data_IF_751413408833
#
_entry.id   IF_751413408833
#
_cell.length_a   1.000
_cell.length_b   1.000
_cell.length_c   1.000
_cell.angle_alpha   90.00
_cell.angle_beta   90.00
_cell.angle_gamma   90.00
#
_symmetry.space_group_name_H-M   'P 1'
#
loop_
_entity.id
_entity.type
_entity.pdbx_description
1 polymer ?
#
# COMPACT_ATOMS: atom_id res chain seq x y z
N UNK A 1 15.92 84.60 -14.40
CA UNK A 1 15.21 84.82 -12.63
C UNK A 1 14.07 83.78 -12.32
N UNK A 2 14.20 82.63 -11.39
CA UNK A 2 13.70 82.45 -10.40
C UNK A 2 13.65 81.07 -9.94
N UNK A 3 14.32 81.35 -8.94
CA UNK A 3 14.96 80.42 -7.49
C UNK A 3 14.20 79.21 -7.70
N UNK A 4 15.39 78.30 -7.17
CA UNK A 4 14.82 77.00 -6.44
C UNK A 4 14.55 77.35 -4.82
N UNK A 5 13.13 76.58 -4.46
CA UNK A 5 12.93 76.71 -3.26
C UNK A 5 12.80 75.47 -3.03
N UNK A 6 13.39 74.36 -2.19
CA UNK A 6 13.39 73.03 -1.80
C UNK A 6 12.88 73.12 -0.46
N UNK A 7 11.36 72.28 0.06
CA UNK A 7 10.91 72.35 0.90
C UNK A 7 11.23 70.23 1.29
N UNK A 8 11.70 70.36 2.21
CA UNK A 8 12.42 68.73 2.78
C UNK A 8 11.11 68.34 3.69
N UNK A 9 9.95 67.98 3.23
CA UNK A 9 8.89 66.69 4.02
C UNK A 9 9.68 65.29 3.96
N UNK A 10 10.20 65.05 5.84
CA UNK A 10 10.53 63.47 5.73
C UNK A 10 9.48 62.26 5.31
N UNK A 11 9.73 61.75 3.86
CA UNK A 11 8.66 60.73 3.86
C UNK A 11 9.18 59.73 4.96
N UNK A 12 8.37 58.90 5.67
CA UNK A 12 8.51 58.16 6.49
C UNK A 12 9.01 56.63 5.46
N UNK A 13 10.14 56.13 5.27
CA UNK A 13 10.22 54.72 4.18
C UNK A 13 9.40 53.89 4.95
N UNK A 14 8.28 53.54 3.70
CA UNK A 14 7.32 52.56 4.45
C UNK A 14 7.88 50.80 4.29
N UNK A 15 9.18 50.83 3.43
CA UNK A 15 10.42 49.63 3.93
C UNK A 15 10.05 48.90 4.95
N UNK A 16 10.78 49.97 6.27
CA UNK A 16 10.93 49.61 7.49
C UNK A 16 9.87 48.75 7.99
N UNK A 17 8.19 49.81 7.92
CA UNK A 17 7.12 49.54 8.33
C UNK A 17 7.05 48.00 8.13
N UNK A 18 6.74 47.30 6.65
CA UNK A 18 6.65 46.59 6.63
C UNK A 18 7.59 45.00 7.17
N UNK A 19 8.79 45.23 6.94
CA UNK A 19 9.77 44.37 8.04
C UNK A 19 9.47 44.02 9.63
N UNK A 20 9.09 45.14 9.50
CA UNK A 20 8.67 44.83 11.62
C UNK A 20 7.02 44.18 11.62
N UNK A 21 6.03 44.54 10.79
CA UNK A 21 4.82 44.00 10.39
C UNK A 21 5.29 42.22 10.37
N UNK A 22 6.10 41.76 9.17
CA UNK A 22 6.26 40.35 8.87
C UNK A 22 7.03 39.90 10.08
N UNK A 23 7.96 40.32 10.74
CA UNK A 23 8.78 39.58 11.94
C UNK A 23 7.73 39.56 13.00
N UNK A 24 6.68 40.48 13.52
CA UNK A 24 5.80 40.55 14.07
C UNK A 24 4.43 39.71 13.84
N UNK A 25 4.25 39.02 12.51
CA UNK A 25 3.53 38.16 12.78
C UNK A 25 4.04 36.73 12.73
N UNK A 26 5.25 36.38 12.01
CA UNK A 26 5.79 35.52 12.16
C UNK A 26 6.31 34.89 14.02
N UNK A 27 6.55 35.73 14.66
CA UNK A 27 6.48 35.68 16.39
C UNK A 27 5.30 35.37 16.71
N UNK A 28 4.26 35.77 16.46
CA UNK A 28 2.82 35.01 16.48
C UNK A 28 2.44 34.30 15.99
N UNK A 29 2.59 33.57 15.06
CA UNK A 29 2.56 32.36 14.36
C UNK A 29 3.38 31.47 14.89
N UNK A 30 4.78 31.55 15.53
CA UNK A 30 5.54 30.80 16.26
C UNK A 30 5.15 30.73 17.56
N UNK A 31 4.57 31.54 18.32
CA UNK A 31 3.41 31.79 19.50
C UNK A 31 2.49 30.64 19.71
N UNK A 32 1.91 30.56 18.40
CA UNK A 32 0.63 30.18 18.44
C UNK A 32 0.97 28.37 18.33
N UNK A 33 1.89 27.88 17.13
CA UNK A 33 2.47 26.58 17.11
C UNK A 33 2.93 26.06 18.67
N UNK A 34 4.08 26.91 19.10
CA UNK A 34 4.54 26.74 20.77
C UNK A 34 3.29 26.07 21.54
N UNK A 35 2.42 27.18 21.77
CA UNK A 35 1.04 26.66 22.98
C UNK A 35 0.10 25.78 22.13
N UNK A 36 -0.34 25.76 21.20
CA UNK A 36 -0.55 24.45 20.58
C UNK A 36 -0.01 23.27 20.66
N UNK A 37 1.08 22.88 20.53
CA UNK A 37 1.95 22.06 20.95
C UNK A 37 1.86 21.76 22.66
N UNK A 38 2.18 22.87 23.14
CA UNK A 38 2.28 22.28 24.63
C UNK A 38 0.58 22.54 25.21
N UNK A 39 -0.28 22.44 24.58
CA UNK A 39 -1.63 22.31 24.60
C UNK A 39 -1.46 20.90 24.59
N UNK A 40 -1.07 19.74 23.30
CA UNK A 40 -1.04 18.49 23.09
C UNK A 40 -0.07 17.95 23.96
N UNK A 41 0.92 18.23 24.51
CA UNK A 41 1.59 17.47 25.61
C UNK A 41 0.94 17.50 26.64
N UNK A 42 0.43 18.89 27.30
CA UNK A 42 -0.41 18.78 28.48
C UNK A 42 -1.54 17.76 28.58
N UNK A 43 -2.51 17.65 27.56
CA UNK A 43 -3.51 16.86 27.54
C UNK A 43 -3.06 15.73 27.41
N UNK A 44 -2.09 15.57 26.58
CA UNK A 44 -1.38 13.94 26.76
C UNK A 44 -0.66 13.70 28.29
N UNK A 45 -0.62 14.20 29.31
CA UNK A 45 -0.10 14.15 30.37
C UNK A 45 -1.19 14.20 31.71
N UNK A 46 -2.72 15.19 31.06
CA UNK A 46 -3.46 14.57 32.43
C UNK A 46 -4.62 13.56 31.92
N UNK A 47 -4.03 12.47 31.99
CA UNK A 47 -4.69 11.23 32.06
C UNK A 47 -4.67 10.61 33.43
N UNK A 48 -4.56 10.89 34.31
CA UNK A 48 -4.69 10.84 35.59
C UNK A 48 -5.42 11.25 36.63
N UNK A 49 -6.41 10.68 37.15
CA UNK A 49 -8.16 11.51 36.96
C UNK A 49 -8.00 12.11 38.34
N UNK A 50 -8.89 12.90 38.34
CA UNK A 50 -9.30 13.85 39.65
C UNK A 50 -10.83 14.44 39.30
N UNK A 51 -11.87 14.25 39.86
CA UNK A 51 -13.38 14.53 39.59
C UNK A 51 -13.38 15.99 39.62
N UNK A 52 -13.65 16.77 39.23
CA UNK A 52 -14.04 17.79 38.79
C UNK A 52 -15.62 17.26 38.56
N UNK A 53 -16.75 17.88 39.44
CA UNK A 53 -17.96 18.11 39.45
C UNK A 53 -18.74 18.96 38.35
N UNK A 54 -19.03 18.82 37.46
CA UNK A 54 -19.33 19.16 36.26
C UNK A 54 -20.70 20.08 36.93
N UNK A 55 -21.49 21.16 36.57
CA UNK A 55 -22.73 21.64 37.08
C UNK A 55 -23.52 20.64 35.69
N UNK A 56 -25.02 19.83 36.28
CA UNK A 56 -25.90 19.23 35.97
C UNK A 56 -26.20 19.91 34.63
N UNK A 57 -26.35 21.44 34.47
CA UNK A 57 -27.05 22.29 32.59
C UNK A 57 -25.92 21.82 31.80
N UNK A 58 -25.03 21.14 31.51
CA UNK A 58 -24.43 20.64 30.50
C UNK A 58 -24.18 19.45 30.27
N UNK A 59 -24.89 18.42 30.88
CA UNK A 59 -25.04 16.94 30.85
C UNK A 59 -25.51 16.78 29.41
N UNK A 60 -26.23 17.14 29.02
CA UNK A 60 -26.74 16.62 27.33
C UNK A 60 -25.92 17.21 26.19
N UNK A 61 -24.96 17.96 26.25
CA UNK A 61 -24.02 18.14 24.87
C UNK A 61 -22.40 17.44 24.39
N UNK A 62 -22.34 16.80 25.68
CA UNK A 62 -21.41 15.92 24.54
C UNK A 62 -21.68 14.62 23.97
N UNK A 63 -21.16 15.03 22.47
CA UNK A 63 -21.32 13.72 21.39
C UNK A 63 -20.32 12.85 21.56
N UNK A 64 -19.83 13.01 22.70
CA UNK A 64 -18.72 11.86 22.68
C UNK A 64 -18.98 10.81 24.28
N UNK A 65 -20.21 10.38 23.90
CA UNK A 65 -20.70 9.72 25.10
C UNK A 65 -20.06 8.62 24.81
N UNK A 66 -18.56 7.84 24.74
CA UNK A 66 -18.36 6.74 25.27
C UNK A 66 -19.52 5.52 25.64
N UNK A 67 -20.43 4.86 24.67
CA UNK A 67 -21.53 3.96 25.55
C UNK A 67 -20.21 2.88 25.91
N UNK A 68 -20.48 2.48 27.21
CA UNK A 68 -19.28 1.09 27.61
C UNK A 68 -19.88 -0.14 26.53
N UNK A 69 -18.62 -0.31 25.84
CA UNK A 69 -19.06 -1.28 24.74
C UNK A 69 -19.28 -2.43 25.09
N UNK A 70 -20.26 -3.74 24.55
CA UNK A 70 -20.31 -4.73 25.24
C UNK A 70 -19.16 -5.40 26.12
N UNK A 71 -19.29 -6.27 27.39
CA UNK A 71 -18.14 -6.38 28.16
C UNK A 71 -18.05 -8.00 26.96
N UNK A 72 -16.81 -7.91 26.38
CA UNK A 72 -16.14 -8.95 25.93
C UNK A 72 -15.90 -10.39 26.94
N UNK A 73 -17.05 -11.18 26.28
CA UNK A 73 -16.57 -12.87 27.29
C UNK A 73 -14.85 -13.03 26.97
N UNK A 74 -14.57 -14.05 28.19
CA UNK A 74 -12.96 -14.61 28.38
C UNK A 74 -12.27 -14.54 26.66
N UNK A 75 -13.46 -15.86 26.29
CA UNK A 75 -12.95 -16.31 24.68
C UNK A 75 -12.52 -15.05 23.83
N UNK A 76 -13.50 -14.07 23.85
CA UNK A 76 -13.57 -12.92 22.85
C UNK A 76 -12.29 -12.02 22.82
N UNK A 77 -12.05 -12.20 23.95
CA UNK A 77 -10.75 -11.12 24.90
C UNK A 77 -9.21 -12.03 23.74
N UNK A 78 -9.45 -13.21 24.54
CA UNK A 78 -8.06 -14.34 23.89
C UNK A 78 -7.74 -14.12 22.60
N UNK A 79 -9.36 -14.79 21.80
CA UNK A 79 -9.12 -14.28 20.01
C UNK A 79 -8.76 -12.85 19.84
N UNK A 80 -8.48 -11.65 20.11
CA UNK A 80 -8.54 -10.44 20.19
C UNK A 80 -6.98 -10.50 20.40
N UNK A 81 -6.46 -10.93 21.49
CA UNK A 81 -5.18 -10.88 21.47
C UNK A 81 -4.43 -11.71 20.78
N UNK A 82 -4.52 -13.07 20.75
CA UNK A 82 -3.96 -13.60 19.18
C UNK A 82 -4.22 -13.10 18.04
N UNK A 83 -5.17 -12.54 17.50
CA UNK A 83 -5.01 -11.81 16.60
C UNK A 83 -4.17 -10.18 16.48
N UNK A 84 -4.23 -9.60 17.51
CA UNK A 84 -3.22 -8.75 17.63
C UNK A 84 -1.88 -9.61 17.88
N UNK A 85 -1.24 -10.34 18.32
CA UNK A 85 0.20 -10.85 18.68
C UNK A 85 0.27 -11.23 16.75
N UNK A 86 -0.90 -11.75 16.12
CA UNK A 86 -0.28 -12.14 15.05
C UNK A 86 0.07 -10.98 13.99
N UNK A 87 -0.87 -9.93 14.05
CA UNK A 87 -0.20 -9.03 13.71
C UNK A 87 0.67 -8.11 14.23
N UNK A 88 1.34 -8.33 15.11
CA UNK A 88 2.73 -8.23 15.83
C UNK A 88 4.21 -8.82 15.46
N UNK A 89 3.64 -10.33 14.79
CA UNK A 89 4.77 -11.06 14.61
C UNK A 89 4.58 -10.66 13.12
N UNK A 90 3.12 -10.41 12.70
CA UNK A 90 3.76 -9.52 11.05
C UNK A 90 4.61 -8.21 10.94
N UNK A 91 4.51 -7.44 11.96
CA UNK A 91 4.76 -6.09 11.68
C UNK A 91 6.56 -6.00 12.34
N UNK A 92 7.33 -4.92 11.81
CA UNK A 92 7.28 -4.75 10.53
C UNK A 92 8.45 -5.59 9.52
N UNK A 93 8.41 -6.85 9.89
CA UNK A 93 9.90 -8.13 9.09
C UNK A 93 9.65 -7.68 7.62
N UNK A 94 8.52 -6.76 7.10
CA UNK A 94 8.54 -6.26 6.14
C UNK A 94 9.37 -4.42 5.99
N UNK A 95 9.20 -3.97 6.75
CA UNK A 95 10.15 -2.98 6.73
C UNK A 95 11.88 -3.43 7.33
N UNK A 96 11.79 -3.90 8.04
CA UNK A 96 13.29 -4.71 8.54
C UNK A 96 14.02 -5.21 6.83
N UNK A 97 13.21 -5.78 6.58
CA UNK A 97 13.52 -7.03 5.26
C UNK A 97 13.77 -5.68 4.00
N UNK A 98 12.84 -4.62 3.97
CA UNK A 98 13.27 -3.69 2.72
C UNK A 98 14.45 -2.53 3.74
N UNK A 99 14.40 -2.12 4.65
CA UNK A 99 15.96 -1.82 5.01
C UNK A 99 17.12 -2.36 4.89
N UNK A 100 16.96 -3.34 5.47
CA UNK A 100 18.05 -4.38 4.75
C UNK A 100 18.64 -4.48 2.96
N UNK A 101 17.36 -4.77 2.27
CA UNK A 101 17.29 -4.65 0.87
C UNK A 101 18.03 -3.42 0.59
N UNK A 102 17.85 -2.39 0.58
CA UNK A 102 18.13 -0.76 0.52
C UNK A 102 19.88 -1.22 1.12
N UNK A 103 20.03 -1.35 2.21
CA UNK A 103 21.51 -1.68 2.46
C UNK A 103 22.12 -2.31 1.64
N UNK A 104 21.62 -3.67 1.12
CA UNK A 104 22.83 -3.99 0.36
C UNK A 104 22.51 -3.65 -1.43
N UNK A 105 21.77 -2.59 -1.63
CA UNK A 105 21.59 -1.85 -2.83
C UNK A 105 22.18 -0.68 -2.86
N UNK A 106 22.55 -0.18 -1.52
CA UNK A 106 24.16 0.94 -1.24
C UNK A 106 25.41 0.33 -1.16
N UNK A 107 25.25 -0.47 -0.59
CA UNK A 107 26.47 -1.36 -0.64
C UNK A 107 26.83 -1.73 -2.00
N UNK A 108 26.13 -2.34 -2.99
CA UNK A 108 26.23 -2.70 -4.53
C UNK A 108 26.72 -1.70 -4.88
N UNK A 109 25.71 -0.35 -5.15
CA UNK A 109 26.32 0.82 -5.78
C UNK A 109 27.56 1.75 -4.83
N UNK A 110 27.93 1.58 -4.03
CA UNK A 110 29.33 1.90 -3.38
C UNK A 110 30.28 1.14 -4.13
N UNK A 111 29.96 -0.28 -4.25
CA UNK A 111 30.93 -1.41 -5.01
C UNK A 111 31.35 -0.85 -6.37
N UNK A 112 29.94 -0.54 -7.09
CA UNK A 112 30.01 -0.49 -8.71
C UNK A 112 30.88 1.24 -9.18
N UNK A 113 30.38 1.94 -7.93
CA UNK A 113 31.63 3.60 -8.21
C UNK A 113 32.98 3.39 -7.88
N UNK A 114 32.98 1.99 -6.95
CA UNK A 114 34.27 1.84 -7.12
C UNK A 114 35.32 1.63 -8.61
N UNK A 115 34.75 1.52 -9.64
CA UNK A 115 35.79 0.81 -10.38
C UNK A 115 34.78 1.51 -11.84
N UNK A 116 35.95 1.78 -12.19
CA UNK A 116 36.49 2.52 -13.68
C UNK A 116 36.99 1.94 -14.64
N UNK A 117 36.92 1.57 -15.87
CA UNK A 117 36.10 0.79 -16.48
C UNK A 117 36.31 -0.61 -16.97
N UNK A 118 35.05 -1.13 -17.36
CA UNK A 118 34.92 -2.29 -17.96
C UNK A 118 34.12 -2.71 -19.25
N UNK A 119 34.54 -3.12 -19.99
CA UNK A 119 34.03 -3.74 -21.46
C UNK A 119 32.39 -4.00 -21.38
N UNK A 120 31.19 -2.89 -22.16
CA UNK A 120 30.30 -3.24 -22.53
C UNK A 120 29.16 -4.71 -22.33
N UNK A 121 30.18 -5.64 -22.78
CA UNK A 121 29.33 -6.83 -22.98
C UNK A 121 29.33 -7.48 -21.46
N UNK A 122 30.26 -7.23 -20.43
CA UNK A 122 30.38 -7.65 -19.19
C UNK A 122 28.78 -7.06 -18.78
N UNK A 123 28.84 -6.04 -18.50
CA UNK A 123 27.77 -5.29 -17.86
C UNK A 123 26.86 -5.49 -18.13
N UNK A 124 26.22 -6.06 -19.65
CA UNK A 124 24.78 -6.41 -19.95
C UNK A 124 24.53 -7.81 -18.95
N UNK A 125 25.39 -8.65 -19.01
CA UNK A 125 24.99 -10.23 -18.39
C UNK A 125 24.70 -9.86 -17.08
N UNK A 126 25.78 -9.30 -16.30
CA UNK A 126 25.43 -8.72 -14.60
C UNK A 126 24.20 -7.49 -14.40
N UNK A 127 23.69 -6.83 -15.52
CA UNK A 127 22.45 -6.66 -15.59
C UNK A 127 21.23 -7.43 -15.32
N UNK A 128 21.07 -8.27 -16.51
CA UNK A 128 20.45 -9.16 -16.55
C UNK A 128 20.12 -10.21 -15.50
N UNK A 129 21.13 -10.53 -14.81
CA UNK A 129 21.19 -11.11 -13.64
C UNK A 129 20.49 -11.00 -12.44
N UNK A 130 20.66 -9.44 -12.52
CA UNK A 130 20.62 -8.17 -11.34
C UNK A 130 19.10 -8.42 -11.54
N UNK A 131 18.13 -8.10 -13.27
CA UNK A 131 17.22 -7.97 -13.29
C UNK A 131 16.03 -9.52 -12.61
N UNK A 132 17.12 -10.82 -12.62
CA UNK A 132 16.21 -11.43 -12.47
C UNK A 132 16.26 -12.14 -11.06
N UNK A 133 17.13 -11.38 -10.00
CA UNK A 133 17.07 -11.13 -8.69
C UNK A 133 16.39 -10.65 -7.96
N UNK A 134 15.98 -9.10 -8.42
CA UNK A 134 15.00 -7.74 -8.01
C UNK A 134 13.56 -8.22 -8.73
N UNK A 135 13.84 -8.62 -9.74
CA UNK A 135 11.90 -9.09 -10.05
C UNK A 135 11.35 -8.17 -11.13
N UNK A 136 12.27 -7.04 -11.13
CA UNK A 136 11.38 -5.83 -12.03
C UNK A 136 12.07 -5.51 -13.49
N UNK A 137 11.09 -6.08 -14.25
CA UNK A 137 11.48 -5.47 -15.52
C UNK A 137 10.31 -4.41 -16.31
N UNK A 138 11.58 -3.25 -16.67
CA UNK A 138 11.12 -2.43 -17.09
C UNK A 138 10.27 -2.29 -18.36
N UNK A 139 8.63 -1.73 -18.24
CA UNK A 139 8.37 -1.79 -19.79
C UNK A 139 8.38 -0.86 -20.71
N UNK A 140 8.73 -1.07 -21.73
CA UNK A 140 8.74 -0.04 -22.58
C UNK A 140 7.67 0.61 -22.85
N UNK A 141 6.97 1.64 -23.12
CA UNK A 141 6.09 2.69 -23.45
C UNK A 141 5.66 2.65 -25.24
N UNK A 142 4.94 1.73 -25.90
CA UNK A 142 4.22 1.82 -27.02
C UNK A 142 3.42 0.68 -27.28
N UNK A 143 1.99 0.22 -27.85
CA UNK A 143 1.41 1.56 -28.49
C UNK A 143 -0.25 0.42 -27.62
N UNK A 144 -1.14 1.13 -27.84
CA UNK A 144 -3.14 1.34 -27.53
C UNK A 144 -3.25 1.19 -28.90
N UNK A 145 -3.52 -0.24 -29.42
CA UNK A 145 -4.37 -1.19 -29.90
C UNK A 145 -5.48 -1.71 -29.61
N UNK A 146 -6.46 -1.24 -29.19
CA UNK A 146 -7.35 -2.67 -29.02
C UNK A 146 -8.08 -3.35 -29.91
N UNK A 147 -7.88 -4.53 -29.63
CA UNK A 147 -8.63 -5.75 -29.82
C UNK A 147 -8.71 -6.48 -28.92
N UNK A 148 -9.93 -7.15 -27.96
CA UNK A 148 -10.84 -7.73 -27.49
C UNK A 148 -9.61 -8.93 -27.01
N UNK A 149 -9.99 -9.43 -25.75
CA UNK A 149 -9.78 -10.47 -25.02
C UNK A 149 -8.81 -11.26 -25.43
N UNK A 150 -7.70 -10.35 -24.93
CA UNK A 150 -6.02 -11.26 -24.69
C UNK A 150 -6.20 -12.42 -24.05
N UNK A 151 -6.32 -13.69 -24.42
CA UNK A 151 -6.05 -15.25 -23.93
C UNK A 151 -6.22 -15.28 -22.63
N UNK A 152 -7.21 -16.09 -22.83
CA UNK A 152 -8.18 -17.17 -22.35
C UNK A 152 -7.67 -18.58 -23.09
N UNK A 153 -6.63 -18.71 -23.82
CA UNK A 153 -6.05 -19.83 -24.19
C UNK A 153 -5.43 -20.23 -23.67
N UNK A 154 -5.25 -22.06 -23.06
CA UNK A 154 -4.71 -22.86 -22.41
C UNK A 154 -2.93 -22.38 -22.44
N UNK A 155 -2.28 -21.80 -21.69
CA UNK A 155 -0.84 -21.81 -22.12
C UNK A 155 -0.26 -23.24 -21.73
N UNK A 156 -0.07 -23.79 -23.05
CA UNK A 156 -0.09 -25.12 -23.42
C UNK A 156 1.71 -25.58 -22.51
N UNK A 157 2.19 -24.63 -22.34
CA UNK A 157 3.70 -24.53 -21.51
C UNK A 157 3.58 -25.00 -20.01
N UNK A 158 2.63 -24.17 -18.95
CA UNK A 158 2.64 -24.26 -18.30
C UNK A 158 0.90 -25.02 -17.67
N UNK A 159 0.82 -25.35 -18.33
CA UNK A 159 -0.82 -26.22 -17.94
C UNK A 159 -2.03 -25.41 -17.29
N UNK A 160 -1.93 -24.33 -17.30
CA UNK A 160 -2.68 -23.33 -16.57
C UNK A 160 -4.45 -23.55 -17.72
N UNK A 161 -5.18 -23.24 -16.36
CA UNK A 161 -6.58 -23.38 -16.74
C UNK A 161 -7.38 -22.06 -16.86
N UNK A 162 -7.58 -20.66 -16.94
CA UNK A 162 -7.79 -19.61 -17.03
C UNK A 162 -9.53 -19.58 -16.78
N UNK A 163 -10.24 -18.38 -16.15
CA UNK A 163 -11.58 -18.90 -16.09
C UNK A 163 -11.74 -17.03 -15.39
N UNK A 164 -12.55 -16.49 -16.72
CA UNK A 164 -12.75 -15.44 -16.46
C UNK A 164 -13.92 -15.41 -15.35
N UNK A 165 -13.94 -13.66 -14.65
CA UNK A 165 -15.10 -13.87 -13.64
C UNK A 165 -15.13 -14.46 -12.54
N UNK A 166 -14.04 -14.92 -11.85
CA UNK A 166 -13.62 -15.98 -11.36
C UNK A 166 -12.65 -15.65 -9.96
N UNK A 167 -12.54 -15.54 -8.58
CA UNK A 167 -11.67 -15.36 -7.74
C UNK A 167 -11.33 -16.71 -6.97
N UNK A 168 -10.65 -17.43 -7.31
CA UNK A 168 -10.10 -18.66 -6.36
C UNK A 168 -9.21 -18.28 -5.70
N UNK A 169 -10.10 -18.91 -4.23
CA UNK A 169 -8.85 -18.57 -3.12
C UNK A 169 -7.78 -19.58 -2.46
N UNK A 170 -7.12 -19.40 -1.51
CA UNK A 170 -6.22 -20.39 -1.26
C UNK A 170 -5.35 -18.87 -0.44
N UNK A 171 -3.76 -20.05 0.46
CA UNK A 171 -3.33 -18.94 0.64
C UNK A 171 -2.11 -18.41 0.20
N UNK A 172 -2.06 -17.66 -0.12
CA UNK A 172 -1.13 -16.79 -0.80
C UNK A 172 0.42 -16.95 -0.71
N UNK A 173 1.03 -17.42 -1.08
CA UNK A 173 2.38 -17.71 -1.51
C UNK A 173 3.19 -16.45 -1.91
N UNK A 174 2.69 -14.98 -2.81
CA UNK A 174 2.85 -14.21 -3.27
C UNK A 174 1.14 -12.83 -2.96
N UNK A 175 1.50 -12.07 -2.66
CA UNK A 175 0.96 -11.14 -2.38
C UNK A 175 0.36 -10.42 -3.77
N UNK A 176 -0.80 -9.98 -4.17
CA UNK A 176 -0.50 -9.12 -5.15
C UNK A 176 -0.87 -7.68 -5.06
N UNK A 177 -1.13 -7.09 -4.12
CA UNK A 177 -1.45 -5.71 -3.68
C UNK A 177 0.36 -5.51 -3.99
N UNK A 178 1.44 -5.67 -4.07
CA UNK A 178 2.67 -5.65 -4.49
C UNK A 178 3.29 -6.20 -5.19
N UNK A 179 2.25 -7.45 -6.09
CA UNK A 179 3.00 -7.88 -7.01
C UNK A 179 2.35 -7.66 -8.49
N UNK A 180 3.05 -7.26 -9.40
CA UNK A 180 1.94 -6.86 -11.22
C UNK A 180 2.80 -6.83 -12.11
N UNK A 181 1.80 -8.10 -12.42
CA UNK A 181 2.27 -8.28 -14.10
C UNK A 181 1.24 -7.53 -14.78
N UNK A 182 1.72 -7.74 -16.10
CA UNK A 182 1.53 -6.99 -17.60
C UNK A 182 -0.06 -7.86 -18.27
N UNK A 183 -0.03 -9.37 -17.77
CA UNK A 183 -1.22 -10.01 -18.19
C UNK A 183 -1.55 -11.40 -17.37
N UNK A 184 -2.29 -12.12 -17.48
CA UNK A 184 -3.35 -13.24 -17.10
C UNK A 184 -1.97 -14.33 -17.17
N UNK A 185 -1.60 -14.22 -18.23
CA UNK A 185 -0.11 -15.35 -19.25
C UNK A 185 1.12 -15.07 -18.17
N UNK A 186 1.56 -14.14 -18.00
CA UNK A 186 2.92 -14.04 -17.26
C UNK A 186 2.45 -14.20 -15.51
N UNK A 187 1.13 -13.75 -15.17
CA UNK A 187 0.77 -14.32 -13.98
C UNK A 187 0.95 -16.10 -13.43
N UNK A 188 0.06 -17.01 -14.67
CA UNK A 188 0.45 -18.10 -14.73
C UNK A 188 1.52 -18.67 -14.28
N UNK A 189 2.62 -18.00 -15.64
CA UNK A 189 3.99 -18.30 -15.36
C UNK A 189 4.52 -17.81 -14.20
N UNK A 190 4.53 -17.05 -13.62
CA UNK A 190 4.82 -16.32 -11.98
C UNK A 190 4.46 -17.62 -11.02
N UNK A 191 3.21 -17.68 -11.44
CA UNK A 191 2.90 -19.17 -10.52
C UNK A 191 3.59 -20.67 -10.78
N UNK A 192 4.33 -21.28 -11.86
CA UNK A 192 4.82 -21.79 -11.94
C UNK A 192 5.94 -21.98 -11.44
N UNK A 193 6.55 -20.82 -12.17
CA UNK A 193 7.92 -20.40 -11.55
C UNK A 193 8.34 -20.51 -10.23
N UNK A 194 7.37 -20.02 -9.33
CA UNK A 194 7.23 -19.86 -7.73
C UNK A 194 7.16 -21.57 -7.43
N UNK A 195 6.28 -22.13 -7.98
CA UNK A 195 6.20 -23.81 -7.88
C UNK A 195 7.22 -24.83 -7.95
N UNK A 196 8.38 -24.23 -9.04
CA UNK A 196 9.42 -24.74 -8.80
C UNK A 196 10.48 -24.55 -8.25
N UNK A 197 10.61 -23.08 -7.74
CA UNK A 197 11.29 -22.94 -6.94
C UNK A 197 11.54 -22.69 -5.43
N UNK A 198 10.05 -23.00 -5.02
CA UNK A 198 10.09 -23.49 -3.53
C UNK A 198 10.44 -24.78 -3.23
N UNK A 199 11.33 -24.83 -2.02
CA UNK A 199 11.79 -25.92 -1.42
C UNK A 199 11.60 -26.37 -0.25
N UNK A 200 11.73 -27.17 0.25
CA UNK A 200 11.51 -28.05 1.67
C UNK A 200 9.99 -27.99 2.17
N UNK A 201 9.87 -27.17 2.88
CA UNK A 201 8.05 -27.03 3.85
C UNK A 201 7.20 -25.89 3.22
N UNK A 202 8.00 -24.79 1.86
CA UNK A 202 7.43 -23.81 1.56
C UNK A 202 6.33 -24.38 0.62
N UNK A 203 5.08 -23.67 0.68
CA UNK A 203 3.55 -24.11 -0.18
C UNK A 203 4.09 -23.44 -1.49
N UNK A 204 4.09 -24.56 -2.78
CA UNK A 204 4.04 -24.49 -4.44
C UNK A 204 2.42 -24.00 -4.30
N UNK A 205 3.32 -22.68 -5.15
CA UNK A 205 1.94 -22.18 -6.48
C UNK A 205 0.94 -23.48 -6.86
N UNK A 206 -0.50 -23.30 -6.81
CA UNK A 206 -0.99 -23.98 -7.78
C UNK A 206 -2.25 -23.47 -8.33
N UNK A 207 -2.88 -22.12 -7.63
CA UNK A 207 -3.63 -21.49 -7.76
C UNK A 207 -2.79 -19.86 -8.24
N UNK A 208 -3.64 -19.29 -9.59
CA UNK A 208 -3.11 -17.76 -9.54
C UNK A 208 -4.25 -16.96 -9.94
N UNK A 209 -4.20 -15.66 -9.15
CA UNK A 209 -5.53 -14.82 -9.70
C UNK A 209 -4.76 -13.06 -10.01
N UNK A 210 -5.31 -13.02 -10.91
CA UNK A 210 -5.30 -11.88 -12.05
C UNK A 210 -6.08 -10.91 -12.23
N UNK A 211 -5.48 -9.35 -11.97
CA UNK A 211 -6.73 -8.22 -12.14
C UNK A 211 -6.52 -7.38 -13.79
N UNK A 212 -7.32 -8.15 -14.73
CA UNK A 212 -7.37 -7.15 -15.92
C UNK A 212 -8.13 -5.47 -15.69
N UNK A 213 -8.27 -5.40 -14.92
CA UNK A 213 -9.17 -4.50 -15.17
C UNK A 213 -8.15 -3.19 -15.20
N UNK A 214 -8.39 -1.95 -15.83
CA UNK A 214 -7.48 -0.66 -15.75
C UNK A 214 -8.03 -0.06 -14.71
N UNK A 215 -9.46 0.27 -14.39
CA UNK A 215 -10.13 0.31 -13.23
C UNK A 215 -9.58 -0.26 -11.67
N UNK A 216 -9.24 -0.78 -12.04
CA UNK A 216 -9.11 -1.74 -10.70
C UNK A 216 -9.83 -3.07 -10.84
N UNK A 217 -10.15 -3.80 -9.74
CA UNK A 217 -11.06 -5.21 -9.47
C UNK A 217 -11.67 -5.26 -7.83
N UNK A 218 -13.20 -5.17 -7.94
CA UNK A 218 -13.30 -5.00 -6.99
C UNK A 218 -13.12 -6.23 -6.13
N UNK A 219 -13.07 -6.20 -4.96
CA UNK A 219 -12.76 -7.47 -3.58
C UNK A 219 -13.46 -7.46 -2.59
N UNK A 220 -14.20 -8.00 -1.76
CA UNK A 220 -15.00 -8.01 -0.76
C UNK A 220 -14.14 -7.63 0.80
N UNK A 221 -12.94 -7.41 0.64
CA UNK A 221 -11.75 -7.14 1.52
C UNK A 221 -11.56 -5.91 1.85
N UNK A 222 -12.20 -4.88 1.67
CA UNK A 222 -12.26 -3.58 1.60
C UNK A 222 -10.46 -2.97 1.04
N UNK A 223 -10.05 -3.98 0.33
CA UNK A 223 -8.80 -2.95 -0.54
C UNK A 223 -9.40 -2.24 -1.83
N UNK A 224 -8.15 -1.02 -2.52
CA UNK A 224 -8.57 -1.12 -3.51
C UNK A 224 -7.30 -1.57 -4.73
N UNK A 225 -8.10 -2.81 -5.09
CA UNK A 225 -7.09 -3.54 -5.95
C UNK A 225 -6.93 -2.50 -7.57
N UNK A 226 -5.38 -3.07 -7.99
CA UNK A 226 -4.99 -2.08 -9.09
C UNK A 226 -4.87 -3.24 -10.32
N UNK A 227 -4.95 -2.49 -11.70
CA UNK A 227 -4.61 -2.85 -12.61
C UNK A 227 -3.29 -4.01 -12.55
N UNK A 228 -2.95 -5.41 -12.82
CA UNK A 228 -2.41 -5.93 -12.92
C UNK A 228 -1.69 -6.68 -11.47
N UNK A 229 -2.61 -6.40 -10.90
CA UNK A 229 -2.76 -7.17 -9.42
C UNK A 229 -2.20 -8.47 -9.86
N UNK A 230 -1.08 -9.83 -9.13
CA UNK A 230 -1.71 -11.28 -9.39
C UNK A 230 -1.06 -11.46 -7.78
N UNK A 231 -2.24 -12.55 -7.63
CA UNK A 231 -1.82 -13.49 -6.52
C UNK A 231 -1.41 -14.86 -6.70
N UNK A 232 -0.36 -15.00 -6.17
CA UNK A 232 0.10 -16.29 -6.04
C UNK A 232 -0.61 -16.98 -5.28
N UNK A 233 -0.96 -17.94 -4.87
CA UNK A 233 -1.47 -18.78 -4.02
C UNK A 233 -1.87 -20.20 -4.08
N UNK A 234 -1.82 -21.12 -2.88
CA UNK A 234 -1.64 -22.46 -3.03
C UNK A 234 -2.89 -23.04 -2.13
N UNK A 235 -3.50 -23.48 -2.83
CA UNK A 235 -5.18 -24.68 -2.54
C UNK A 235 -5.09 -26.00 -2.21
N UNK A 236 -5.10 -27.00 -1.36
CA UNK A 236 -5.04 -28.55 -1.42
C UNK A 236 -6.11 -28.67 -2.14
N UNK A 237 -7.52 -28.44 -2.41
CA UNK A 237 -8.75 -28.16 -3.59
C UNK A 237 -9.15 -27.09 -3.68
N UNK A 238 -7.95 -26.98 -5.42
CA UNK A 238 -8.37 -25.28 -5.54
C UNK A 238 -10.23 -25.53 -6.08
N UNK A 239 -11.19 -24.45 -5.94
CA UNK A 239 -12.46 -24.65 -6.00
C UNK A 239 -12.70 -22.67 -6.14
N UNK A 240 -13.94 -22.79 -7.38
CA UNK A 240 -13.83 -21.26 -7.60
C UNK A 240 -14.65 -20.83 -6.15
N UNK A 241 -13.96 -20.11 -5.49
CA UNK A 241 -14.28 -19.51 -3.72
C UNK A 241 -15.35 -18.90 -4.35
N UNK A 242 -15.94 -17.43 -5.47
CA UNK A 242 -16.95 -16.73 -5.63
C UNK A 242 -16.87 -16.71 -7.28
N UNK A 243 -17.97 -16.89 -8.04
CA UNK A 243 -17.93 -16.05 -9.47
C UNK A 243 -18.80 -14.84 -9.16
N UNK A 244 -19.94 -14.74 -7.84
CA UNK A 244 -20.58 -13.85 -7.68
C UNK A 244 -20.24 -13.14 -6.51
N UNK A 245 -19.96 -12.41 -5.83
CA UNK A 245 -19.85 -11.54 -4.64
C UNK A 245 -21.12 -11.81 -4.05
N UNK A 246 -21.85 -11.27 -4.34
CA UNK A 246 -23.57 -11.45 -3.67
C UNK A 246 -24.07 -12.94 -2.59
N UNK A 247 -23.00 -13.76 -3.40
CA UNK A 247 -23.14 -15.37 -2.46
C UNK A 247 -22.21 -15.31 -0.90
N UNK A 248 -21.48 -14.03 -0.50
CA UNK A 248 -21.01 -14.16 -0.01
C UNK A 248 -20.54 -12.36 1.36
N UNK A 249 -21.95 -11.76 -0.02
CA UNK A 249 -21.91 -10.12 0.94
C UNK A 249 -22.90 -10.26 1.96
N UNK A 250 -22.53 -10.15 3.58
CA UNK A 250 -23.50 -10.19 4.75
C UNK A 250 -24.63 -9.37 4.44
N UNK A 251 -24.26 -8.28 3.95
CA UNK A 251 -25.67 -6.98 3.64
C UNK A 251 -26.01 -7.00 2.14
N UNK A 252 -27.10 -7.54 1.89
CA UNK A 252 -27.80 -7.53 0.22
C UNK A 252 -28.69 -6.29 -0.06
N UNK A 253 -28.28 -5.32 0.71
CA UNK A 253 -29.13 -4.05 0.26
C UNK A 253 -27.74 -3.33 -0.77
N UNK A 254 -26.56 -3.56 -0.67
CA UNK A 254 -25.78 -3.54 -1.13
C UNK A 254 -25.77 -3.73 -2.64
N UNK A 255 -25.59 -2.81 -3.92
CA UNK A 255 -25.50 -3.36 -5.59
C UNK A 255 -24.30 -4.69 -5.18
N UNK A 256 -24.98 -5.92 -5.89
CA UNK A 256 -23.41 -7.42 -6.05
C UNK A 256 -22.18 -6.86 -6.48
N UNK A 257 -21.39 -6.97 -5.75
CA UNK A 257 -20.02 -6.42 -6.60
C UNK A 257 -19.85 -7.74 -7.62
N UNK A 258 -19.36 -6.71 -8.82
CA UNK A 258 -18.73 -7.63 -9.99
C UNK A 258 -17.55 -8.61 -9.88
N UNK A 259 -18.04 -9.87 -9.98
CA UNK A 259 -16.14 -10.36 -10.00
C UNK A 259 -15.21 -10.03 -11.47
N UNK A 260 -15.06 -9.56 -11.12
CA UNK A 260 -13.86 -9.29 -12.61
C UNK A 260 -12.66 -9.78 -12.48
N UNK A 261 -11.79 -10.53 -11.40
CA UNK A 261 -10.89 -11.17 -11.81
C UNK A 261 -10.40 -12.18 -13.01
N UNK A 262 -9.98 -12.88 -13.47
CA UNK A 262 -9.25 -14.07 -13.61
C UNK A 262 -8.48 -14.72 -13.31
N UNK A 263 -8.96 -16.10 -13.05
CA UNK A 263 -7.81 -16.69 -12.38
C UNK A 263 -7.86 -17.95 -13.01
N UNK A 264 -7.06 -18.52 -12.25
CA UNK A 264 -7.14 -20.15 -12.65
C UNK A 264 -5.98 -21.15 -11.75
N UNK A 265 -6.06 -22.68 -12.46
CA UNK A 265 -5.27 -23.53 -11.35
C UNK A 265 -4.27 -24.26 -12.41
N UNK A 266 -3.36 -24.45 -11.65
CA UNK A 266 -2.13 -25.36 -12.61
C UNK A 266 -1.71 -25.98 -11.99
N UNK A 267 -2.08 -27.03 -12.88
CA UNK A 267 -1.55 -28.79 -12.70
C UNK A 267 -0.41 -29.14 -12.70
N UNK A 268 0.29 -30.10 -11.81
CA UNK A 268 1.70 -30.43 -11.97
C UNK A 268 1.56 -31.00 -13.12
N UNK A 269 3.03 -31.45 -13.94
CA UNK A 269 3.42 -31.98 -14.92
C UNK A 269 2.85 -33.78 -14.36
#
# INVERSE_FOLDING_TARGET
MREAMASSAGSADPSRRCKRFTVVIWAFAHLIVTLYVLCLLFNSSTSQGSGTVMPDCLRGLNPYRSQTGPQLTKQQLAKREAAIEFRRQAAPLRLILRVKDIEAEVALETLLQAQVPGSTDEKEDLKEQLILKTGQQEIPAATVGATQLGSLLPSDQFKCYPEANTDIGGIAVRWGLTYHVSSAAECCKACSKQAAYATGRQRKCNVWVFCPEKDGCPSPDGYEHKFGECWLKQADKPRVDVNDYSLVMRDKSVPPLPVLWISGVRRPE
#
